data_IF_886874147649
#
_entry.id   IF_886874147649
#
_cell.length_a   1.000
_cell.length_b   1.000
_cell.length_c   1.000
_cell.angle_alpha   90.00
_cell.angle_beta   90.00
_cell.angle_gamma   90.00
#
_symmetry.space_group_name_H-M   'P 1'
#
loop_
_entity.id
_entity.type
_entity.pdbx_description
1 polymer ?
#
# COMPACT_ATOMS: atom_id res chain seq x y z
N UNK A 1 10.45 -1.23 -2.11
CA UNK A 1 10.34 0.26 -2.22
C UNK A 1 10.12 0.97 -1.05
N UNK A 2 10.50 2.06 -0.49
CA UNK A 2 9.62 2.49 0.46
C UNK A 2 8.43 3.47 -0.14
N UNK A 3 7.82 3.00 0.87
CA UNK A 3 6.33 3.96 0.67
C UNK A 3 5.80 4.62 1.76
N UNK A 4 5.24 6.02 1.70
CA UNK A 4 4.51 7.09 2.57
C UNK A 4 3.57 6.92 2.50
N UNK A 5 2.89 6.31 3.68
CA UNK A 5 1.47 6.32 3.68
C UNK A 5 0.15 7.37 3.17
N UNK A 6 -0.92 7.10 2.82
CA UNK A 6 -1.55 8.07 2.65
C UNK A 6 -1.88 9.52 3.67
N UNK A 7 -2.09 8.89 4.91
CA UNK A 7 -2.11 9.37 5.62
C UNK A 7 -0.32 10.43 6.06
N UNK A 8 0.43 10.09 5.41
CA UNK A 8 1.49 10.84 5.62
C UNK A 8 2.21 10.64 6.92
N UNK A 9 1.51 9.68 8.00
CA UNK A 9 2.21 9.49 9.26
C UNK A 9 3.37 7.91 9.09
N UNK A 10 3.65 7.41 7.97
CA UNK A 10 4.62 6.63 7.85
C UNK A 10 5.22 6.29 7.21
N UNK A 11 6.46 5.72 7.19
CA UNK A 11 7.47 5.45 6.05
C UNK A 11 7.79 3.91 6.50
N UNK A 12 7.35 3.50 5.10
CA UNK A 12 7.52 1.79 5.13
C UNK A 12 8.66 0.87 4.27
N UNK A 13 9.30 0.58 4.70
CA UNK A 13 9.87 -0.25 3.70
C UNK A 13 9.21 -1.65 2.91
N UNK A 14 8.20 -1.45 2.01
CA UNK A 14 7.26 -2.54 1.97
C UNK A 14 8.34 -3.79 0.73
N UNK A 15 7.89 -5.68 1.18
CA UNK A 15 8.16 -6.05 -0.05
C UNK A 15 7.31 -6.92 -0.88
N UNK A 16 6.30 -6.53 -0.38
CA UNK A 16 5.01 -6.89 -1.46
C UNK A 16 3.71 -5.61 -1.16
N UNK A 17 2.73 -5.94 -2.19
CA UNK A 17 1.62 -5.07 -2.22
C UNK A 17 0.17 -5.71 -2.43
N UNK A 18 -0.64 -5.39 -1.78
CA UNK A 18 -2.35 -6.11 -2.56
C UNK A 18 -3.00 -5.42 -2.16
N UNK A 19 -4.65 -5.77 -2.70
CA UNK A 19 -5.70 -4.72 -2.46
C UNK A 19 -6.51 -5.81 -1.45
N UNK A 20 -7.34 -5.40 -0.40
CA UNK A 20 -7.94 -5.96 0.81
C UNK A 20 -8.78 -5.36 0.67
N UNK A 21 -9.78 -5.86 1.43
CA UNK A 21 -11.49 -4.97 1.61
C UNK A 21 -11.71 -4.27 2.99
N UNK A 22 -11.76 -2.96 2.89
CA UNK A 22 -11.56 -2.53 4.43
C UNK A 22 -12.72 -2.82 5.13
N UNK A 23 -13.53 -3.59 6.03
CA UNK A 23 -14.64 -3.85 6.73
C UNK A 23 -14.69 -3.36 8.05
N UNK A 24 -16.06 -2.45 7.99
CA UNK A 24 -16.77 -1.57 9.05
C UNK A 24 -16.09 -0.37 8.53
N UNK A 25 -15.46 0.13 7.48
CA UNK A 25 -14.78 1.71 7.22
C UNK A 25 -16.32 2.34 6.38
N UNK A 26 -16.03 3.41 5.93
CA UNK A 26 -16.73 4.04 4.79
C UNK A 26 -15.76 3.82 3.59
N UNK A 27 -14.76 4.22 3.52
CA UNK A 27 -13.63 3.37 2.35
C UNK A 27 -14.30 1.45 2.43
N UNK A 28 -14.09 1.60 1.15
CA UNK A 28 -14.62 -0.22 1.11
C UNK A 28 -13.25 -1.12 1.18
N UNK A 29 -12.50 -0.23 0.31
CA UNK A 29 -10.89 -1.32 -0.33
C UNK A 29 -9.33 -0.27 -0.02
N UNK A 30 -9.04 -1.27 0.28
CA UNK A 30 -7.39 -0.73 0.97
C UNK A 30 -6.56 -1.49 0.31
N UNK A 31 -5.25 -0.47 0.08
CA UNK A 31 -4.05 -0.94 -0.78
C UNK A 31 -3.29 -1.44 0.97
N UNK A 32 -2.28 -2.56 0.67
CA UNK A 32 -1.80 -2.97 1.91
C UNK A 32 -0.62 -3.17 1.62
N UNK A 33 0.74 -3.19 2.15
CA UNK A 33 2.10 -3.45 2.19
C UNK A 33 2.39 -4.07 2.95
N UNK A 34 3.46 -5.09 2.69
CA UNK A 34 3.78 -6.09 3.28
C UNK A 34 5.30 -5.86 3.88
N UNK A 35 5.73 -6.04 5.26
CA UNK A 35 7.10 -6.34 5.19
C UNK A 35 7.22 -7.62 5.75
N UNK A 36 8.61 -7.85 5.49
CA UNK A 36 9.32 -8.83 6.38
C UNK A 36 9.50 -8.50 7.54
N UNK A 37 8.83 -9.46 8.84
CA UNK A 37 9.47 -9.32 10.22
C UNK A 37 10.42 -10.20 11.19
N UNK A 38 11.11 -10.19 10.02
CA UNK A 38 12.07 -11.64 10.61
C UNK A 38 11.40 -13.40 10.91
N UNK A 39 11.94 -13.42 12.00
CA UNK A 39 10.97 -15.12 12.75
C UNK A 39 9.45 -14.86 12.95
N UNK A 40 9.13 -13.68 12.98
CA UNK A 40 7.76 -13.91 13.35
C UNK A 40 6.83 -13.59 12.13
N UNK A 41 7.13 -13.57 10.74
CA UNK A 41 6.93 -13.52 9.24
C UNK A 41 6.21 -12.46 8.77
N UNK A 42 5.26 -12.55 8.26
CA UNK A 42 4.69 -11.64 7.26
C UNK A 42 4.16 -10.05 8.11
N UNK A 43 3.94 -8.86 8.35
CA UNK A 43 3.33 -8.15 8.74
C UNK A 43 2.64 -6.99 7.44
N UNK A 44 1.62 -6.80 7.65
CA UNK A 44 1.11 -6.19 6.82
C UNK A 44 0.23 -4.60 7.16
N UNK A 45 0.50 -3.76 6.10
CA UNK A 45 0.23 -2.20 7.07
C UNK A 45 -0.55 -1.56 6.10
N UNK A 46 -1.37 -1.00 6.72
CA UNK A 46 -2.61 -0.10 5.61
C UNK A 46 -1.88 1.07 4.85
N UNK A 47 -1.39 1.10 3.78
CA UNK A 47 -1.28 2.07 3.01
C UNK A 47 -1.82 3.23 2.43
N UNK A 48 -3.21 2.85 1.99
CA UNK A 48 -4.03 3.89 1.81
C UNK A 48 -5.35 3.34 2.11
N UNK A 49 -6.62 4.00 1.55
CA UNK A 49 -7.89 3.83 1.87
C UNK A 49 -8.37 4.24 1.05
N UNK A 50 -9.90 3.76 0.00
CA UNK A 50 -10.44 4.04 -1.37
C UNK A 50 -11.73 4.04 -1.27
N UNK A 51 -12.89 4.58 -1.37
CA UNK A 51 -14.02 4.24 -1.99
C UNK A 51 -14.36 3.16 -2.63
N UNK A 52 -13.88 2.83 -3.47
CA UNK A 52 -14.35 1.48 -4.60
C UNK A 52 -13.25 0.87 -4.72
N UNK A 53 -13.13 -0.40 -5.45
CA UNK A 53 -12.13 -1.28 -5.64
C UNK A 53 -11.18 -0.99 -6.49
N UNK A 54 -11.94 -0.16 -7.76
CA UNK A 54 -11.12 0.75 -8.92
C UNK A 54 -10.08 1.59 -8.32
N UNK A 55 -10.71 2.54 -7.73
CA UNK A 55 -9.65 3.19 -7.08
C UNK A 55 -8.06 3.04 -6.03
N UNK A 56 -8.31 1.98 -5.64
CA UNK A 56 -7.39 0.96 -5.05
C UNK A 56 -6.21 0.40 -5.89
N UNK A 57 -7.44 -0.19 -7.10
CA UNK A 57 -6.91 -0.53 -8.06
C UNK A 57 -5.68 0.29 -8.79
N UNK A 58 -6.28 1.95 -9.64
CA UNK A 58 -5.95 2.62 -10.24
C UNK A 58 -4.08 3.18 -8.92
N UNK A 59 -4.00 2.69 -7.75
CA UNK A 59 -2.90 3.34 -6.98
C UNK A 59 -2.39 1.81 -6.95
N UNK A 60 -2.93 1.10 -7.03
CA UNK A 60 -1.84 -0.04 -7.08
C UNK A 60 -0.76 0.06 -8.46
N UNK A 61 -1.46 0.19 -9.56
CA UNK A 61 -1.22 0.14 -10.64
C UNK A 61 -0.10 1.93 -11.30
N UNK A 62 -0.44 2.56 -9.89
CA UNK A 62 0.83 3.55 -10.11
C UNK A 62 2.10 3.37 -9.34
N UNK A 63 1.83 2.29 -8.22
CA UNK A 63 2.52 1.75 -7.33
C UNK A 63 3.64 0.81 -8.42
N UNK A 64 3.10 -0.13 -8.80
CA UNK A 64 3.48 -0.98 -10.34
C UNK A 64 4.50 -0.43 -10.94
N UNK A 65 4.08 0.99 -11.89
CA UNK A 65 4.38 2.00 -12.71
C UNK A 65 5.54 2.52 -11.70
N UNK A 66 5.92 2.84 -11.15
CA UNK A 66 7.06 3.23 -9.90
C UNK A 66 8.22 2.38 -9.46
N UNK A 67 7.62 1.24 -9.62
CA UNK A 67 8.42 0.31 -9.34
C UNK A 67 9.17 -0.16 -10.65
N UNK A 68 8.70 -0.08 -11.78
CA UNK A 68 9.02 -0.28 -13.37
C UNK A 68 10.13 0.84 -13.56
N UNK A 69 10.02 1.88 -12.99
CA UNK A 69 10.57 3.01 -13.16
C UNK A 69 11.99 2.96 -12.53
N UNK A 70 12.12 2.09 -11.36
CA UNK A 70 12.94 1.97 -10.07
C UNK A 70 12.99 3.40 -8.99
N UNK A 71 11.69 3.90 -8.37
CA UNK A 71 11.52 4.81 -7.88
C UNK A 71 12.08 4.16 -6.64
N UNK A 72 12.67 4.98 -5.62
CA UNK A 72 12.75 4.38 -4.38
C UNK A 72 12.20 4.62 -3.34
N UNK A 73 11.13 5.81 -3.11
CA UNK A 73 10.21 6.40 -2.57
C UNK A 73 9.17 6.35 -3.42
N UNK A 74 7.89 6.23 -3.04
CA UNK A 74 6.56 6.18 -3.75
C UNK A 74 5.78 6.72 -2.20
N UNK A 75 5.20 8.07 -2.71
CA UNK A 75 4.61 8.51 -2.03
C UNK A 75 2.76 8.58 -2.44
N UNK A 76 1.64 7.89 -1.86
CA UNK A 76 0.55 6.90 -1.85
C UNK A 76 -0.26 8.77 -1.84
N UNK A 77 -1.37 8.40 -2.58
CA UNK A 77 -2.29 10.24 -3.16
C UNK A 77 -3.49 9.61 -2.22
#
# INVERSE_FOLDING_TARGET
MWVRSQNKKELINCASFSITRNIGGKKKSAVIGSISNGIWGRKDIVLGLYDTNDNAFDELSKLQAALNNNAVVYEMN
#
